data_IF_791676221842
#
_entry.id   IF_791676221842
#
_cell.length_a   1.000
_cell.length_b   1.000
_cell.length_c   1.000
_cell.angle_alpha   90.00
_cell.angle_beta   90.00
_cell.angle_gamma   90.00
#
_symmetry.space_group_name_H-M   'P 1'
#
loop_
_entity.id
_entity.type
_entity.pdbx_description
1 polymer ?
#
# COMPACT_ATOMS: atom_id res chain seq x y z
N UNK A 1 50.98 -4.68 22.48
CA UNK A 1 49.64 -5.17 22.39
C UNK A 1 49.41 -3.42 22.59
N UNK A 2 48.47 -2.85 21.60
CA UNK A 2 47.89 -1.87 21.86
C UNK A 2 46.91 -1.90 20.36
N UNK A 3 45.15 -2.32 21.25
CA UNK A 3 44.26 -2.61 20.28
C UNK A 3 43.53 -1.17 19.65
N UNK A 4 43.82 -1.31 18.77
CA UNK A 4 42.73 0.01 18.39
C UNK A 4 41.57 -0.02 18.94
N UNK A 5 41.22 0.70 19.50
CA UNK A 5 39.79 1.49 19.99
C UNK A 5 39.78 2.31 18.92
N UNK A 6 39.86 2.44 18.24
CA UNK A 6 39.47 3.75 16.99
C UNK A 6 38.49 2.80 16.14
N UNK A 7 38.70 1.23 15.60
CA UNK A 7 37.98 0.70 14.51
C UNK A 7 36.87 0.44 15.30
N UNK A 8 37.22 0.15 16.64
CA UNK A 8 35.48 -0.02 17.30
C UNK A 8 34.04 1.46 17.55
N UNK A 9 34.63 2.21 17.15
CA UNK A 9 34.02 3.82 17.36
C UNK A 9 33.56 3.46 15.69
N UNK A 10 34.50 3.61 14.63
CA UNK A 10 33.47 3.46 13.18
C UNK A 10 32.80 2.26 13.42
N UNK A 11 32.87 1.52 13.30
CA UNK A 11 32.15 0.34 13.55
C UNK A 11 30.78 0.86 14.23
N UNK A 12 30.46 1.12 15.00
CA UNK A 12 29.26 1.31 15.74
C UNK A 12 28.48 2.66 15.03
N UNK A 13 28.89 3.54 14.43
CA UNK A 13 28.19 4.47 13.47
C UNK A 13 27.83 3.74 12.41
N UNK A 14 28.00 2.67 11.38
CA UNK A 14 27.88 2.28 10.18
C UNK A 14 26.11 1.66 10.37
N UNK A 15 25.87 0.87 11.98
CA UNK A 15 24.25 0.82 11.76
C UNK A 15 23.00 1.84 12.27
N UNK A 16 23.95 3.46 12.40
CA UNK A 16 22.97 3.99 12.74
C UNK A 16 22.67 4.95 11.74
N UNK A 17 22.97 4.94 10.72
CA UNK A 17 22.27 5.80 9.39
C UNK A 17 21.78 4.87 8.63
N UNK A 18 21.84 3.97 8.38
CA UNK A 18 20.46 2.85 7.98
C UNK A 18 19.40 2.80 8.84
N UNK A 19 19.31 3.23 10.01
CA UNK A 19 17.97 3.21 10.47
C UNK A 19 17.22 4.41 10.63
N UNK A 20 17.48 5.04 9.71
CA UNK A 20 17.04 6.45 10.05
C UNK A 20 15.68 6.94 8.99
N UNK A 21 15.36 5.78 8.20
CA UNK A 21 14.57 5.34 7.02
C UNK A 21 13.11 4.77 7.84
N UNK A 22 13.20 4.30 8.82
CA UNK A 22 11.65 3.37 8.85
C UNK A 22 10.94 4.10 9.37
N UNK A 23 9.92 3.67 8.96
CA UNK A 23 8.42 3.93 10.15
C UNK A 23 8.01 4.04 10.96
N UNK A 24 7.96 5.15 11.65
CA UNK A 24 7.86 5.27 13.50
C UNK A 24 6.63 4.33 13.44
N UNK A 25 6.35 4.56 15.38
CA UNK A 25 5.27 3.34 15.52
C UNK A 25 4.01 4.61 14.80
N UNK A 26 4.02 5.61 15.32
CA UNK A 26 2.91 6.64 14.88
C UNK A 26 2.20 6.57 13.34
N UNK A 27 3.12 6.57 12.40
CA UNK A 27 3.23 6.33 10.88
C UNK A 27 2.34 4.79 10.56
N UNK A 28 3.27 3.71 11.63
CA UNK A 28 2.65 2.20 11.43
C UNK A 28 0.65 2.32 11.92
N UNK A 29 1.26 3.07 13.03
CA UNK A 29 -0.85 2.64 13.59
C UNK A 29 -1.59 3.96 12.19
N UNK A 30 -1.11 4.67 11.60
CA UNK A 30 -1.80 5.42 10.26
C UNK A 30 -1.92 4.29 9.49
N UNK A 31 -1.11 3.96 8.88
CA UNK A 31 -1.19 2.92 7.75
C UNK A 31 -2.01 1.84 7.68
N UNK A 32 -2.09 0.95 9.54
CA UNK A 32 -3.19 0.21 9.57
C UNK A 32 -4.51 0.42 8.94
N UNK A 33 -4.50 1.73 9.08
CA UNK A 33 -5.83 2.08 8.16
C UNK A 33 -6.38 1.20 6.54
N UNK A 34 -5.35 0.98 5.64
CA UNK A 34 -4.96 0.54 4.45
C UNK A 34 -5.89 -0.71 4.77
N UNK A 35 -5.81 -1.53 5.63
CA UNK A 35 -6.40 -2.64 6.32
C UNK A 35 -7.86 -2.86 6.25
N UNK A 36 -8.80 -1.46 6.51
CA UNK A 36 -10.28 -1.63 6.60
C UNK A 36 -10.85 -1.01 5.09
N UNK A 37 -11.15 -2.36 4.67
CA UNK A 37 -11.89 -2.48 3.52
C UNK A 37 -13.33 -1.91 3.70
N UNK A 38 -13.96 -1.59 5.08
CA UNK A 38 -15.32 -1.16 4.88
C UNK A 38 -14.98 0.24 4.75
N UNK A 39 -14.17 0.97 5.69
CA UNK A 39 -13.51 2.21 5.27
C UNK A 39 -13.39 2.58 3.87
N UNK A 40 -12.28 1.99 3.33
CA UNK A 40 -12.23 1.92 1.35
C UNK A 40 -13.32 2.14 0.53
N UNK A 41 -13.82 1.11 1.06
CA UNK A 41 -15.32 0.45 -0.34
C UNK A 41 -16.73 2.14 0.22
N UNK A 42 -16.45 2.76 1.51
CA UNK A 42 -17.13 3.10 2.29
C UNK A 42 -16.90 4.71 1.04
N UNK A 43 -14.95 4.72 1.14
CA UNK A 43 -14.58 6.17 0.25
C UNK A 43 -14.63 6.48 -1.57
N UNK A 44 -14.39 4.61 -1.56
CA UNK A 44 -14.66 4.82 -3.21
C UNK A 44 -15.63 3.64 -3.58
N UNK A 45 -16.84 3.93 -4.36
CA UNK A 45 -17.51 3.26 -4.12
C UNK A 45 -19.44 3.50 -3.75
N UNK A 46 -19.16 5.11 -2.79
CA UNK A 46 -20.54 5.77 -2.25
C UNK A 46 -21.31 4.41 -1.64
N UNK A 47 -20.39 3.42 -1.52
CA UNK A 47 -21.32 2.50 -0.38
C UNK A 47 -21.99 1.61 -0.90
N UNK A 48 -22.24 1.60 -2.67
CA UNK A 48 -22.92 0.29 -2.90
C UNK A 48 -22.05 -0.57 -3.64
N UNK A 49 -20.94 0.03 -4.74
CA UNK A 49 -20.25 -0.46 -6.05
C UNK A 49 -19.84 -2.30 -5.08
N UNK A 50 -18.67 -1.73 -4.07
CA UNK A 50 -18.74 -2.68 -3.25
C UNK A 50 -19.47 -3.89 -3.52
N UNK A 51 -20.98 -3.74 -3.47
CA UNK A 51 -22.08 -4.79 -3.21
C UNK A 51 -22.27 -5.86 -4.90
N UNK A 52 -21.85 -4.94 -5.48
CA UNK A 52 -21.94 -5.15 -7.04
C UNK A 52 -21.82 -6.69 -7.26
N UNK A 53 -20.36 -7.05 -6.87
CA UNK A 53 -20.01 -8.49 -6.35
C UNK A 53 -20.24 -9.05 -5.97
N UNK A 54 -21.76 -9.23 -4.99
CA UNK A 54 -22.37 -10.61 -4.99
C UNK A 54 -23.69 -10.31 -5.91
N UNK A 55 -23.64 -10.21 -6.86
CA UNK A 55 -24.68 -10.08 -8.14
C UNK A 55 -24.70 -11.56 -8.52
N UNK A 56 -25.77 -12.18 -8.34
CA UNK A 56 -25.44 -13.66 -9.03
C UNK A 56 -24.96 -14.90 -7.97
N UNK A 57 -24.90 -14.77 -7.04
CA UNK A 57 -23.42 -15.35 -5.91
C UNK A 57 -24.82 -15.57 -4.87
N UNK A 58 -24.61 -16.90 -3.65
CA UNK A 58 -25.05 -17.53 -2.67
C UNK A 58 -24.03 -16.44 -1.77
N UNK A 59 -23.26 -15.32 -1.54
CA UNK A 59 -22.29 -14.58 -0.65
C UNK A 59 -23.14 -14.24 0.28
N UNK A 60 -24.48 -13.49 -0.28
CA UNK A 60 -25.27 -12.90 0.66
C UNK A 60 -25.27 -12.96 2.67
N UNK A 61 -24.79 -14.06 3.02
CA UNK A 61 -24.93 -14.43 4.25
C UNK A 61 -23.64 -13.32 4.64
N UNK A 62 -22.69 -12.87 3.65
CA UNK A 62 -21.01 -12.20 4.34
C UNK A 62 -21.49 -10.76 3.84
N UNK A 63 -22.80 -10.18 3.41
CA UNK A 63 -22.84 -8.95 3.18
C UNK A 63 -22.32 -7.46 3.46
N UNK A 64 -22.48 -7.95 4.86
CA UNK A 64 -21.72 -6.99 5.41
C UNK A 64 -20.56 -7.59 6.55
N UNK A 65 -20.15 -8.61 6.64
CA UNK A 65 -18.72 -9.30 6.73
C UNK A 65 -17.82 -8.76 5.88
N UNK A 66 -16.89 -7.76 6.60
CA UNK A 66 -15.70 -7.18 5.18
C UNK A 66 -14.55 -7.86 5.32
N UNK A 67 -14.57 -9.21 5.99
CA UNK A 67 -13.97 -10.44 6.89
C UNK A 67 -13.05 -11.20 5.39
N UNK A 68 -12.71 -12.31 5.67
CA UNK A 68 -12.18 -13.04 4.56
C UNK A 68 -13.14 -14.05 4.44
N UNK A 69 -14.25 -14.33 4.65
CA UNK A 69 -15.21 -15.49 4.37
C UNK A 69 -15.90 -14.74 3.33
N UNK A 70 -16.32 -13.08 3.18
CA UNK A 70 -16.51 -12.22 2.33
C UNK A 70 -16.12 -12.65 1.04
N UNK A 71 -14.61 -12.41 0.91
CA UNK A 71 -13.99 -12.42 -0.10
C UNK A 71 -13.18 -13.64 -0.81
N UNK A 72 -13.28 -15.18 0.12
CA UNK A 72 -13.04 -16.33 -0.33
C UNK A 72 -14.61 -16.69 -1.15
N UNK A 73 -15.72 -16.24 -0.06
CA UNK A 73 -16.88 -16.94 -0.79
C UNK A 73 -16.97 -16.09 -2.81
N UNK A 74 -16.93 -14.83 -2.46
CA UNK A 74 -17.05 -14.06 -4.03
C UNK A 74 -15.99 -14.80 -4.68
N UNK A 75 -14.80 -14.74 -4.33
CA UNK A 75 -13.93 -15.18 -5.23
C UNK A 75 -14.00 -16.34 -5.58
N UNK A 76 -14.21 -17.33 -5.16
CA UNK A 76 -14.81 -18.72 -5.49
C UNK A 76 -16.15 -18.50 -6.44
N UNK A 77 -16.88 -17.87 -6.37
CA UNK A 77 -18.14 -17.82 -7.25
C UNK A 77 -18.04 -17.09 -8.40
N UNK A 78 -17.24 -16.09 -8.27
CA UNK A 78 -16.04 -15.59 -9.67
C UNK A 78 -15.51 -16.65 -10.50
N UNK A 79 -14.74 -17.68 -9.56
CA UNK A 79 -13.25 -18.39 -10.44
C UNK A 79 -12.28 -17.55 -10.84
N UNK A 80 -11.93 -17.35 -9.33
CA UNK A 80 -10.87 -16.00 -9.44
C UNK A 80 -9.36 -16.84 -9.39
N UNK A 81 -9.37 -17.77 -8.81
CA UNK A 81 -8.27 -18.20 -8.40
C UNK A 81 -7.91 -19.50 -9.46
N UNK A 82 -6.49 -19.49 -10.01
CA UNK A 82 -5.65 -20.58 -10.72
C UNK A 82 -5.59 -21.81 -9.17
N UNK A 83 -4.81 -23.24 -10.02
CA UNK A 83 -4.47 -24.26 -8.88
C UNK A 83 -3.38 -23.34 -8.09
N UNK A 84 -2.68 -22.78 -8.06
CA UNK A 84 -1.37 -21.85 -7.37
C UNK A 84 -2.27 -20.70 -6.69
N UNK A 85 -3.04 -20.74 -6.81
CA UNK A 85 -3.86 -19.57 -5.82
C UNK A 85 -3.43 -18.42 -6.10
N UNK A 86 -2.99 -18.01 -7.50
CA UNK A 86 -3.03 -16.28 -8.19
C UNK A 86 -3.99 -16.57 -8.97
N UNK A 87 -4.26 -14.66 -9.02
CA UNK A 87 -5.52 -14.35 -9.81
C UNK A 87 -5.42 -14.73 -11.23
N UNK A 88 -6.91 -15.13 -11.81
CA UNK A 88 -6.88 -15.73 -13.08
C UNK A 88 -7.18 -14.14 -13.63
N UNK A 89 -6.40 -13.64 -14.27
CA UNK A 89 -6.33 -12.29 -14.99
C UNK A 89 -7.51 -11.96 -15.98
N UNK A 90 -7.83 -13.07 -16.60
CA UNK A 90 -8.74 -12.71 -17.68
C UNK A 90 -10.34 -13.07 -16.80
N UNK A 91 -10.33 -13.79 -15.93
CA UNK A 91 -11.86 -13.85 -15.08
C UNK A 91 -11.67 -12.54 -14.44
N UNK A 92 -10.61 -11.99 -13.76
CA UNK A 92 -11.15 -10.90 -12.97
C UNK A 92 -11.23 -10.04 -14.02
N UNK A 93 -11.16 -9.53 -15.15
CA UNK A 93 -11.38 -8.48 -16.35
C UNK A 93 -12.54 -8.66 -16.98
N UNK A 94 -13.32 -9.83 -17.24
CA UNK A 94 -14.57 -10.29 -17.00
C UNK A 94 -15.54 -9.83 -16.25
N UNK A 95 -15.65 -10.24 -14.66
CA UNK A 95 -16.00 -9.70 -13.68
C UNK A 95 -16.31 -8.80 -13.60
N UNK A 96 -15.14 -8.08 -14.08
CA UNK A 96 -15.19 -6.26 -13.53
C UNK A 96 -15.67 -5.82 -14.54
N UNK A 97 -15.50 -6.21 -15.90
CA UNK A 97 -16.35 -5.86 -17.14
C UNK A 97 -17.74 -5.72 -16.84
N UNK A 98 -18.42 -6.97 -16.56
CA UNK A 98 -19.50 -7.61 -16.35
C UNK A 98 -19.99 -6.59 -15.28
N UNK A 99 -19.69 -6.07 -14.26
CA UNK A 99 -20.38 -5.72 -13.00
C UNK A 99 -20.27 -4.03 -13.26
N UNK A 100 -19.05 -3.62 -13.78
CA UNK A 100 -18.83 -2.06 -13.63
C UNK A 100 -18.80 -1.59 -15.55
N UNK A 101 -19.61 -2.01 -16.41
CA UNK A 101 -19.41 -1.70 -17.65
C UNK A 101 -20.00 -0.54 -17.96
N UNK A 102 -19.73 0.12 -19.02
CA UNK A 102 -20.30 1.63 -19.39
C UNK A 102 -21.73 1.49 -19.74
N UNK A 103 -22.48 0.20 -19.41
CA UNK A 103 -23.88 0.12 -19.70
C UNK A 103 -24.84 0.65 -18.67
N UNK A 104 -23.93 0.23 -17.08
CA UNK A 104 -24.31 0.24 -16.19
C UNK A 104 -23.48 1.78 -15.30
N UNK A 105 -22.90 2.70 -16.21
CA UNK A 105 -22.45 3.89 -15.97
C UNK A 105 -21.05 3.82 -14.99
N UNK A 106 -20.59 2.67 -14.91
CA UNK A 106 -19.26 2.94 -13.94
C UNK A 106 -18.15 2.59 -14.48
N UNK A 107 -18.20 2.61 -15.38
CA UNK A 107 -16.64 2.18 -16.30
C UNK A 107 -15.57 2.71 -15.87
N UNK A 108 -15.19 3.87 -15.32
CA UNK A 108 -14.19 4.73 -14.94
C UNK A 108 -14.06 3.96 -13.00
N UNK A 109 -14.62 3.60 -12.57
CA UNK A 109 -14.42 2.63 -11.94
C UNK A 109 -14.38 1.38 -11.85
N UNK A 110 -14.59 0.65 -12.95
CA UNK A 110 -14.10 -0.82 -13.55
C UNK A 110 -12.27 -0.29 -14.25
N UNK A 111 -12.13 0.57 -14.96
CA UNK A 111 -11.11 0.70 -15.16
C UNK A 111 -9.92 1.14 -13.90
N UNK A 112 -10.34 1.37 -12.95
CA UNK A 112 -9.54 1.48 -11.93
C UNK A 112 -9.20 0.56 -11.30
N UNK A 113 -10.59 -0.53 -11.24
CA UNK A 113 -10.57 -2.01 -10.59
C UNK A 113 -9.27 -2.59 -11.29
N UNK A 114 -9.14 -2.64 -12.96
CA UNK A 114 -8.35 -3.23 -13.58
C UNK A 114 -6.91 -3.13 -13.14
N UNK A 115 -6.36 -1.48 -13.45
CA UNK A 115 -5.11 -0.97 -13.16
C UNK A 115 -5.10 -0.97 -11.43
N UNK A 116 -5.82 -0.93 -10.97
CA UNK A 116 -5.37 -1.84 -9.50
C UNK A 116 -4.80 -3.10 -9.28
N UNK A 117 -5.49 -3.93 -10.25
CA UNK A 117 -5.18 -5.34 -10.36
C UNK A 117 -3.51 -5.40 -10.62
N UNK A 118 -3.16 -4.66 -11.80
CA UNK A 118 -1.94 -4.59 -12.53
C UNK A 118 -0.68 -4.55 -11.04
N UNK A 119 -1.52 -3.22 -10.70
CA UNK A 119 -0.17 -3.14 -9.43
C UNK A 119 -0.24 -3.95 -8.22
N UNK A 120 -1.30 -4.54 -8.07
CA UNK A 120 -1.30 -5.82 -7.21
C UNK A 120 -0.38 -6.85 -7.77
N UNK A 121 -0.60 -7.28 -8.76
CA UNK A 121 0.47 -8.29 -9.06
C UNK A 121 1.69 -7.71 -9.16
N UNK A 122 2.32 -6.95 -9.69
CA UNK A 122 3.52 -6.43 -9.84
C UNK A 122 4.16 -5.75 -8.02
N UNK A 123 3.09 -5.83 -7.53
CA UNK A 123 3.53 -5.84 -6.11
C UNK A 123 4.15 -7.44 -5.43
N UNK A 124 3.39 -8.31 -5.82
CA UNK A 124 4.03 -9.60 -5.41
C UNK A 124 3.49 -9.59 -4.34
N UNK A 125 4.42 -10.47 -3.26
CA UNK A 125 4.84 -10.78 -2.03
C UNK A 125 4.48 -9.63 -1.00
N UNK A 126 4.93 -8.32 -1.59
CA UNK A 126 5.04 -7.26 -0.54
C UNK A 126 4.09 -6.37 0.16
N UNK A 127 2.52 -6.60 -0.63
CA UNK A 127 1.61 -6.32 0.23
C UNK A 127 0.86 -7.59 1.35
N UNK A 128 1.23 -8.84 0.86
CA UNK A 128 0.91 -10.05 1.69
C UNK A 128 2.16 -9.96 2.61
N UNK A 129 3.12 -9.42 3.05
CA UNK A 129 3.83 -9.23 4.21
C UNK A 129 4.00 -7.87 4.71
N UNK A 130 3.43 -6.63 4.31
CA UNK A 130 2.67 -5.75 4.95
C UNK A 130 1.19 -6.10 5.41
N UNK A 131 0.26 -7.11 5.41
CA UNK A 131 -0.92 -7.35 5.70
C UNK A 131 -0.18 -8.05 6.90
N UNK A 132 0.28 -9.41 7.49
CA UNK A 132 1.03 -10.38 7.86
C UNK A 132 2.01 -9.18 8.96
N UNK A 133 2.27 -8.57 9.12
CA UNK A 133 3.42 -7.68 9.73
C UNK A 133 2.87 -6.74 10.38
N UNK A 134 1.06 -6.47 10.08
CA UNK A 134 0.73 -5.51 10.72
C UNK A 134 -0.63 -6.99 11.47
N UNK A 135 -0.77 -7.84 10.74
CA UNK A 135 -2.45 -8.33 11.46
C UNK A 135 -2.66 -8.58 12.68
N UNK A 136 -1.50 -9.15 13.79
CA UNK A 136 -1.55 -8.69 15.05
C UNK A 136 -2.29 -7.66 15.27
N UNK A 137 -2.37 -6.32 14.91
CA UNK A 137 -2.77 -5.21 15.41
C UNK A 137 -3.96 -5.01 15.19
N UNK A 138 -4.57 -5.27 13.84
CA UNK A 138 -6.11 -5.70 13.24
C UNK A 138 -6.50 -6.69 13.45
N UNK A 139 -6.11 -8.38 13.79
CA UNK A 139 -6.58 -9.07 13.59
C UNK A 139 -8.03 -9.21 14.46
N UNK A 140 -7.90 -8.47 15.49
CA UNK A 140 -9.52 -8.53 16.25
C UNK A 140 -10.13 -7.87 15.11
N UNK A 141 -10.08 -6.87 14.61
CA UNK A 141 -10.70 -6.37 12.96
C UNK A 141 -11.09 -6.92 11.63
N UNK A 142 -9.92 -7.62 11.29
CA UNK A 142 -9.75 -8.34 10.39
C UNK A 142 -10.14 -10.24 10.10
N UNK A 143 -10.27 -10.36 11.36
CA UNK A 143 -10.64 -11.78 11.89
C UNK A 143 -9.77 -12.73 11.09
N UNK A 144 -8.16 -12.14 10.87
CA UNK A 144 -7.30 -13.31 10.14
C UNK A 144 -6.80 -14.37 11.16
N UNK A 145 -6.66 -14.13 12.09
CA UNK A 145 -6.26 -15.39 12.70
C UNK A 145 -7.32 -16.20 13.28
N UNK A 146 -8.32 -15.89 13.07
CA UNK A 146 -9.88 -16.86 13.73
C UNK A 146 -10.41 -16.75 12.92
N UNK A 147 -10.55 -16.88 11.78
CA UNK A 147 -11.65 -17.29 10.58
C UNK A 147 -10.84 -18.54 10.49
N UNK A 148 -12.37 -19.00 9.49
CA UNK A 148 -12.11 -20.53 8.73
C UNK A 148 -11.95 -20.64 7.75
N UNK A 149 -11.93 -19.24 7.01
CA UNK A 149 -11.88 -18.72 5.05
C UNK A 149 -10.36 -18.72 5.11
N UNK A 150 -9.85 -19.04 3.86
CA UNK A 150 -8.56 -18.46 3.21
C UNK A 150 -8.65 -17.33 3.13
N UNK A 151 -7.55 -16.52 3.62
CA UNK A 151 -6.82 -15.14 3.53
C UNK A 151 -6.24 -14.61 2.23
N UNK A 152 -6.40 -15.63 1.11
CA UNK A 152 -5.56 -14.97 0.01
C UNK A 152 -6.66 -14.17 -0.71
N UNK A 153 -8.14 -14.44 -0.71
CA UNK A 153 -8.40 -13.56 -1.22
C UNK A 153 -8.53 -12.35 -0.72
N UNK A 154 -8.93 -12.11 0.61
CA UNK A 154 -9.04 -10.92 1.66
C UNK A 154 -7.79 -9.88 0.99
N UNK A 155 -6.63 -10.44 0.90
CA UNK A 155 -5.59 -9.94 0.80
C UNK A 155 -5.12 -8.93 -0.72
N UNK A 156 -6.07 -9.94 -1.42
CA UNK A 156 -6.03 -9.26 -2.83
C UNK A 156 -6.63 -8.14 -3.45
N UNK A 157 -8.05 -8.73 -2.14
CA UNK A 157 -8.94 -7.58 -2.35
C UNK A 157 -8.59 -6.24 -1.47
N UNK A 158 -7.67 -6.28 -0.46
CA UNK A 158 -7.58 -5.34 0.34
C UNK A 158 -6.61 -4.74 -0.70
N UNK A 159 -5.57 -5.21 -1.38
CA UNK A 159 -4.69 -4.33 -2.56
C UNK A 159 -5.46 -3.28 -3.44
N UNK A 160 -6.20 -4.40 -4.19
CA UNK A 160 -7.04 -3.38 -5.03
C UNK A 160 -8.32 -2.63 -4.11
N UNK A 161 -9.06 -2.52 -3.04
CA UNK A 161 -9.49 -1.10 -2.35
C UNK A 161 -8.63 -0.37 -2.54
N UNK A 162 -7.25 -0.48 -1.54
CA UNK A 162 -6.14 0.68 -0.87
C UNK A 162 -5.99 0.94 -2.56
N UNK A 163 -5.64 0.64 -3.78
CA UNK A 163 -5.39 1.61 -5.63
C UNK A 163 -6.60 2.34 -5.80
N UNK A 164 -7.55 1.27 -5.50
CA UNK A 164 -8.96 2.26 -6.32
C UNK A 164 -9.30 3.44 -5.52
N UNK A 165 -8.62 3.43 -3.96
CA UNK A 165 -9.23 4.45 -3.47
C UNK A 165 -8.24 5.52 -3.56
N UNK A 166 -7.06 5.06 -3.61
CA UNK A 166 -5.80 6.35 -3.93
C UNK A 166 -6.30 7.15 -5.26
N UNK A 167 -6.61 6.21 -6.28
CA UNK A 167 -7.10 6.66 -7.86
C UNK A 167 -8.68 6.73 -7.69
N UNK A 168 -9.34 6.93 -7.12
CA UNK A 168 -10.79 6.67 -7.03
C UNK A 168 -11.27 7.93 -7.95
N UNK A 169 -12.39 7.53 -8.96
CA UNK A 169 -13.09 8.56 -9.94
C UNK A 169 -13.20 8.95 -8.88
N UNK A 170 -13.83 10.69 -9.45
CA UNK A 170 -14.37 12.03 -8.92
C UNK A 170 -16.25 11.25 -8.33
N UNK A 171 -16.55 10.95 -10.08
CA UNK A 171 -18.22 10.47 -9.50
C UNK A 171 -18.47 9.59 -8.53
N UNK A 172 -16.98 8.63 -8.10
CA UNK A 172 -17.82 7.71 -7.16
C UNK A 172 -17.06 7.88 -5.47
N UNK A 173 -16.35 9.07 -5.62
CA UNK A 173 -15.53 9.43 -4.52
C UNK A 173 -16.55 10.27 -3.63
N UNK A 174 -15.94 9.42 -2.28
CA UNK A 174 -16.96 9.84 -1.27
C UNK A 174 -16.12 11.82 -0.59
N UNK A 175 -17.21 12.80 -1.25
CA UNK A 175 -16.00 14.33 -0.90
C UNK A 175 -16.08 14.69 0.74
N UNK A 176 -16.05 13.59 1.98
CA UNK A 176 -16.26 13.86 2.91
C UNK A 176 -14.60 14.03 3.72
N UNK A 177 -14.59 14.72 4.67
CA UNK A 177 -13.09 15.15 5.51
C UNK A 177 -12.54 13.65 5.32
N UNK A 178 -13.39 12.85 6.13
CA UNK A 178 -12.96 11.76 6.71
C UNK A 178 -12.22 10.86 5.23
N UNK A 179 -13.44 11.13 4.26
CA UNK A 179 -12.46 9.86 3.00
C UNK A 179 -11.65 11.03 2.16
N UNK A 180 -11.38 12.00 2.79
CA UNK A 180 -9.87 12.75 1.53
C UNK A 180 -8.46 12.92 2.46
N UNK A 181 -8.92 12.89 4.32
CA UNK A 181 -7.30 12.31 5.06
C UNK A 181 -7.12 10.91 5.09
N UNK A 182 -8.60 9.98 4.49
CA UNK A 182 -7.55 8.48 3.96
C UNK A 182 -7.37 8.58 2.64
N UNK A 183 -7.34 9.49 1.78
CA UNK A 183 -6.86 9.26 0.46
C UNK A 183 -5.17 9.70 1.16
N UNK A 184 -4.99 11.05 1.46
CA UNK A 184 -3.67 11.28 1.97
C UNK A 184 -3.20 10.59 2.82
N UNK A 185 -3.51 9.90 3.73
CA UNK A 185 -2.73 8.37 4.67
C UNK A 185 -2.79 7.37 3.75
N UNK A 186 -3.19 6.97 2.64
CA UNK A 186 -2.92 5.61 1.72
C UNK A 186 -1.75 6.59 1.01
N UNK A 187 -2.04 7.47 0.41
CA UNK A 187 -0.98 8.68 -0.92
C UNK A 187 0.51 8.35 0.35
N UNK A 188 0.62 8.73 1.63
CA UNK A 188 1.75 9.23 2.23
C UNK A 188 2.22 6.78 2.81
N UNK A 189 1.08 6.36 3.44
CA UNK A 189 1.63 5.05 3.56
C UNK A 189 2.02 4.17 2.35
N UNK A 190 1.59 4.29 0.98
CA UNK A 190 2.17 3.90 -0.35
C UNK A 190 3.58 3.77 -0.41
N UNK A 191 3.76 4.93 -0.26
CA UNK A 191 5.75 5.47 -0.31
C UNK A 191 6.08 4.86 0.20
N UNK A 192 5.67 4.99 1.97
CA UNK A 192 7.11 4.57 2.88
C UNK A 192 6.89 3.09 2.61
N UNK A 193 5.80 2.01 2.47
CA UNK A 193 5.75 0.59 1.97
C UNK A 193 5.97 0.49 0.80
N UNK A 194 6.20 1.16 -0.53
CA UNK A 194 6.55 0.81 -1.26
C UNK A 194 5.35 -0.06 -2.37
N UNK A 195 4.52 0.43 -1.66
CA UNK A 195 2.85 -0.02 -2.39
C UNK A 195 2.89 0.34 -4.07
N UNK A 196 3.46 1.57 -4.09
CA UNK A 196 3.42 2.48 -5.27
C UNK A 196 4.76 2.00 -6.63
N UNK A 197 4.65 2.08 -7.42
CA UNK A 197 5.95 2.20 -8.43
C UNK A 197 6.40 3.91 -7.93
N UNK A 198 7.52 4.01 -7.43
CA UNK A 198 8.31 4.86 -7.49
C UNK A 198 8.97 5.55 -9.57
N UNK A 199 7.64 5.63 -9.81
CA UNK A 199 8.20 6.51 -11.45
C UNK A 199 8.43 7.78 -10.71
N UNK A 200 9.83 8.36 -11.07
CA UNK A 200 10.69 9.21 -10.75
C UNK A 200 9.66 10.68 -11.08
N UNK A 201 8.68 11.08 -10.47
CA UNK A 201 8.20 12.22 -10.90
C UNK A 201 7.46 12.79 -9.37
N UNK A 202 8.73 14.21 -9.30
CA UNK A 202 8.13 15.28 -8.41
C UNK A 202 8.04 14.69 -6.73
N UNK A 203 9.17 14.75 -6.28
CA UNK A 203 8.86 15.35 -4.83
C UNK A 203 8.84 16.50 -4.80
N UNK A 204 8.10 17.12 -4.81
CA UNK A 204 7.37 18.78 -4.72
C UNK A 204 6.05 18.86 -4.61
N UNK A 205 5.90 19.34 -3.15
CA UNK A 205 5.39 20.27 -2.88
C UNK A 205 5.21 20.54 -1.20
N UNK A 206 6.45 21.32 -1.37
CA UNK A 206 5.92 22.89 -0.81
C UNK A 206 5.27 22.57 0.79
N UNK A 207 6.82 23.08 1.31
CA UNK A 207 6.42 24.00 2.92
C UNK A 207 7.15 25.07 2.51
N UNK A 208 6.38 26.20 2.63
CA UNK A 208 6.83 27.67 2.58
C UNK A 208 6.68 28.32 4.17
N UNK A 209 7.73 27.95 4.82
CA UNK A 209 7.66 28.66 6.11
C UNK A 209 9.22 29.10 6.28
N UNK A 210 9.58 30.59 5.87
CA UNK A 210 10.89 30.89 5.93
C UNK A 210 11.98 30.13 7.22
N UNK A 211 13.21 29.91 6.84
CA UNK A 211 14.42 29.67 7.52
C UNK A 211 15.57 29.88 6.81
N UNK A 212 16.60 30.49 6.54
CA UNK A 212 17.69 30.28 5.76
C UNK A 212 18.37 29.26 6.08
N UNK A 213 18.70 28.69 5.08
CA UNK A 213 19.82 27.21 5.06
C UNK A 213 20.50 26.83 3.45
N UNK A 214 21.46 27.33 3.61
CA UNK A 214 22.07 27.04 2.06
C UNK A 214 21.94 25.62 1.73
N UNK A 215 21.07 25.00 0.59
CA UNK A 215 21.29 23.81 -0.28
C UNK A 215 23.22 23.94 -1.08
N UNK A 216 23.65 23.01 -0.27
CA UNK A 216 24.58 22.15 -0.68
C UNK A 216 24.16 20.92 -1.51
N UNK A 217 24.51 21.12 -2.95
CA UNK A 217 23.91 20.29 -3.90
C UNK A 217 25.01 19.36 -3.10
N UNK A 218 25.20 17.41 -3.74
CA UNK A 218 25.68 16.34 -3.84
C UNK A 218 27.01 15.78 -4.25
N UNK A 219 27.14 17.13 -5.46
CA UNK A 219 28.70 16.86 -5.72
C UNK A 219 29.56 17.68 -5.44
N UNK A 220 29.40 18.77 -4.13
CA UNK A 220 30.75 19.02 -3.46
C UNK A 220 31.78 18.47 -2.68
N UNK A 221 31.16 17.06 -2.06
CA UNK A 221 31.00 16.16 -0.84
C UNK A 221 32.78 15.29 -1.76
N UNK A 222 32.43 15.01 -3.02
CA UNK A 222 33.85 14.17 -3.93
C UNK A 222 34.78 15.07 -3.61
N UNK A 223 34.85 16.57 -3.58
CA UNK A 223 35.94 17.61 -3.88
C UNK A 223 36.61 17.80 -2.39
N UNK A 224 36.03 17.87 -0.97
CA UNK A 224 36.70 17.62 0.37
C UNK A 224 37.20 16.71 1.14
N UNK A 225 36.64 15.31 -0.22
CA UNK A 225 37.54 14.22 0.84
C UNK A 225 39.08 13.45 0.37
N UNK A 226 39.75 14.73 -1.09
CA UNK A 226 40.95 14.09 -1.55
C UNK A 226 42.25 14.88 -0.81
N UNK A 227 41.99 16.21 0.12
CA UNK A 227 42.87 16.58 0.90
C UNK A 227 43.37 15.88 2.08
N UNK A 228 42.06 15.25 2.76
CA UNK A 228 42.63 14.84 3.80
C UNK A 228 43.35 13.06 3.78
N UNK A 229 43.38 12.72 2.43
CA UNK A 229 44.24 11.55 1.98
C UNK A 229 45.65 12.01 1.85
N UNK A 230 46.35 12.85 1.62
CA UNK A 230 47.55 13.66 1.27
C UNK A 230 48.14 14.20 2.25
N UNK A 231 47.35 14.52 3.79
CA UNK A 231 48.24 14.95 4.61
C UNK A 231 48.88 13.73 5.55
N UNK A 232 48.38 12.29 5.45
CA UNK A 232 48.65 11.43 6.68
C UNK A 232 49.90 10.37 5.97
N UNK A 233 50.03 10.64 5.00
CA UNK A 233 51.79 10.20 4.45
C UNK A 233 52.57 10.76 4.65
N UNK A 234 52.99 11.93 5.27
CA UNK A 234 54.07 12.28 5.61
C UNK A 234 53.88 12.83 7.68
N UNK A 235 53.29 11.98 8.31
CA UNK A 235 54.27 12.06 9.76
C UNK A 235 54.09 10.70 10.34
#
# INVERSE_FOLDING_TARGET
MSFNIWHLIGLLWLPLVVLSEGMDLSDINKCTQLLDTQKLAHCCGKGFLDKFIFVGSNCTPYWDDYGPCRFECLYKHWDLFDGDKKIKKAQFYTMVTELYSPLNGHHNYGTAMKTAHETCEQLGTKHADFVMLYAYKVDSRLGLATSKCQPHAMIHAQCLMVHVTLHCPKEEFRSTENCRDLQKVISSCAVKLNLERVENKDLMMSDKGAGDGWLISGELWLVLMVPLSLILCHL
#
